data_IF_268604791786
#
_entry.id   IF_268604791786
#
_cell.length_a   1.000
_cell.length_b   1.000
_cell.length_c   1.000
_cell.angle_alpha   90.00
_cell.angle_beta   90.00
_cell.angle_gamma   90.00
#
_symmetry.space_group_name_H-M   'P 1'
#
loop_
_entity.id
_entity.type
_entity.pdbx_description
1 polymer ?
#
# COMPACT_ATOMS: atom_id res chain seq x y z
N UNK A 1 -13.58 13.83 1.60
CA UNK A 1 -12.86 14.28 0.76
C UNK A 1 -12.22 12.63 -0.49
N UNK A 2 -12.31 12.88 -1.52
CA UNK A 2 -12.13 12.14 -1.88
C UNK A 2 -10.58 11.75 -2.55
N UNK A 3 -9.85 10.86 -2.57
CA UNK A 3 -8.60 10.46 -3.20
C UNK A 3 -8.60 9.45 -3.84
N UNK A 4 -7.43 9.32 -4.79
CA UNK A 4 -7.65 8.15 -6.32
C UNK A 4 -6.54 7.41 -5.74
N UNK A 5 -7.03 5.92 -4.90
CA UNK A 5 -5.91 5.09 -4.48
C UNK A 5 -6.17 3.68 -5.21
N UNK A 6 -6.44 4.14 -6.46
CA UNK A 6 -6.85 2.69 -7.51
C UNK A 6 -5.16 2.15 -7.73
N UNK A 7 -5.18 0.59 -7.47
CA UNK A 7 -3.88 -0.18 -7.77
C UNK A 7 -4.05 -0.34 -6.90
N UNK A 8 -2.38 -0.93 -6.70
CA UNK A 8 -2.01 -2.69 -5.52
C UNK A 8 -2.78 -4.10 -5.93
N UNK A 9 -2.63 -4.32 -4.11
CA UNK A 9 -3.09 -5.73 -4.69
C UNK A 9 -3.91 -5.40 -3.52
N UNK A 10 -4.84 -6.88 -3.84
CA UNK A 10 -6.23 -7.38 -2.44
C UNK A 10 -5.33 -8.01 -1.32
N UNK A 11 -5.48 -7.92 -0.02
CA UNK A 11 -4.72 -9.17 0.78
C UNK A 11 -5.29 -10.28 0.50
N UNK A 12 -6.44 -10.39 0.30
CA UNK A 12 -7.30 -11.80 0.52
C UNK A 12 -7.53 -11.55 -0.60
N UNK A 13 -8.91 -12.60 -0.47
CA UNK A 13 -10.41 -13.37 -1.32
C UNK A 13 -11.62 -11.89 -1.68
N UNK A 14 -11.10 -11.04 -0.71
CA UNK A 14 -11.53 -9.58 -0.58
C UNK A 14 -11.47 -8.66 -0.93
N UNK A 15 -11.54 -7.59 -0.97
CA UNK A 15 -10.76 -5.94 -1.37
C UNK A 15 -10.34 -5.07 -0.44
N UNK A 16 -9.66 -5.68 0.58
CA UNK A 16 -8.92 -4.98 1.64
C UNK A 16 -7.70 -4.83 0.77
N UNK A 17 -6.90 -3.62 1.07
CA UNK A 17 -5.76 -3.73 0.88
C UNK A 17 -4.74 -3.13 1.92
N UNK A 18 -3.54 -3.26 2.63
CA UNK A 18 -3.42 -2.75 3.24
C UNK A 18 -1.56 -2.49 2.87
N UNK A 19 -0.98 -1.34 3.49
CA UNK A 19 0.17 -0.83 3.03
C UNK A 19 1.43 -1.66 3.79
N UNK A 20 1.06 -1.95 4.68
CA UNK A 20 1.89 -3.36 5.50
C UNK A 20 1.98 -4.78 5.01
N UNK A 21 1.25 -4.93 3.92
CA UNK A 21 1.48 -6.36 2.99
C UNK A 21 2.02 -6.14 1.78
N UNK A 22 1.37 -4.88 1.46
CA UNK A 22 1.47 -4.12 -0.14
C UNK A 22 3.30 -3.90 -0.08
N UNK A 23 3.26 -3.19 1.19
CA UNK A 23 4.78 -3.09 1.52
C UNK A 23 6.01 -3.79 1.74
N UNK A 24 5.59 -4.89 2.31
CA UNK A 24 6.62 -6.32 2.29
C UNK A 24 6.40 -7.17 1.39
N UNK A 25 5.55 -7.24 0.26
CA UNK A 25 5.77 -7.73 -1.05
C UNK A 25 6.57 -6.99 -1.86
N UNK A 26 6.41 -5.63 -1.84
CA UNK A 26 7.41 -4.45 -2.75
C UNK A 26 8.75 -4.93 -2.22
N UNK A 27 8.94 -4.83 -0.99
CA UNK A 27 10.72 -4.74 -0.35
C UNK A 27 11.48 -5.79 -0.72
N UNK A 28 10.61 -7.32 -0.54
CA UNK A 28 11.25 -8.43 -1.04
C UNK A 28 11.65 -8.86 -2.49
N UNK A 29 10.49 -8.04 -3.29
CA UNK A 29 11.03 -8.25 -4.81
C UNK A 29 11.99 -7.23 -5.02
N UNK A 30 11.93 -5.93 -4.54
CA UNK A 30 12.92 -5.33 -4.67
C UNK A 30 14.25 -5.93 -3.96
N UNK A 31 14.56 -6.65 -2.67
CA UNK A 31 15.63 -7.45 -2.47
C UNK A 31 16.24 -8.18 -3.40
N UNK A 32 15.10 -9.30 -3.78
CA UNK A 32 15.84 -10.05 -4.63
C UNK A 32 15.61 -9.65 -6.15
N UNK A 33 15.20 -8.45 -6.72
CA UNK A 33 15.79 -8.15 -8.53
C UNK A 33 17.46 -7.35 -7.83
N UNK A 34 17.76 -6.77 -6.77
CA UNK A 34 19.10 -5.88 -6.30
C UNK A 34 20.18 -6.74 -6.10
N UNK A 35 20.02 -7.78 -5.41
CA UNK A 35 20.99 -9.10 -5.60
C UNK A 35 20.93 -10.01 -6.98
N UNK A 36 19.72 -10.23 -7.44
CA UNK A 36 20.34 -11.25 -8.49
C UNK A 36 18.97 -10.74 -9.92
N UNK A 37 19.75 -9.49 -10.46
CA UNK A 37 19.13 -8.78 -11.20
C UNK A 37 18.63 -10.09 -12.70
N UNK A 38 20.08 -10.55 -13.16
CA UNK A 38 19.82 -11.39 -14.13
C UNK A 38 19.10 -12.70 -14.18
N UNK A 39 18.47 -12.91 -12.77
CA UNK A 39 17.47 -13.63 -12.92
C UNK A 39 16.28 -13.58 -13.72
N UNK A 40 15.60 -11.98 -13.48
CA UNK A 40 14.53 -11.76 -13.93
C UNK A 40 14.24 -11.21 -15.68
N UNK A 41 13.69 -11.70 -16.43
CA UNK A 41 13.41 -11.30 -17.59
C UNK A 41 12.55 -10.12 -18.21
N UNK A 42 12.37 -9.83 -19.46
CA UNK A 42 11.58 -9.13 -19.85
C UNK A 42 10.28 -9.91 -20.87
N UNK A 43 9.55 -10.27 -20.48
CA UNK A 43 8.16 -11.12 -21.03
C UNK A 43 7.59 -10.70 -21.86
N UNK A 44 6.57 -9.63 -20.48
CA UNK A 44 5.00 -8.95 -20.57
C UNK A 44 5.53 -7.39 -20.46
N UNK A 45 4.33 -6.87 -21.18
CA UNK A 45 3.92 -5.74 -21.20
C UNK A 45 3.40 -5.24 -19.92
N UNK A 46 3.66 -4.26 -19.13
CA UNK A 46 3.06 -3.07 -18.31
C UNK A 46 1.65 -4.01 -17.60
N UNK A 47 0.59 -4.04 -18.94
CA UNK A 47 -0.50 -4.25 -18.60
C UNK A 47 -0.53 -5.99 -18.66
N UNK A 48 0.48 -6.74 -18.49
CA UNK A 48 0.15 -8.03 -18.60
C UNK A 48 -0.01 -9.17 -19.79
N UNK A 49 0.29 -8.27 -20.58
CA UNK A 49 0.54 -8.67 -21.87
C UNK A 49 1.39 -9.08 -22.66
N UNK A 50 1.46 -10.56 -23.48
CA UNK A 50 2.89 -11.41 -23.72
C UNK A 50 3.37 -10.14 -25.01
N UNK A 51 5.11 -10.29 -24.71
CA UNK A 51 6.17 -9.29 -25.50
C UNK A 51 6.85 -7.73 -24.32
N UNK A 52 8.00 -8.14 -24.80
CA UNK A 52 8.72 -7.26 -24.01
C UNK A 52 9.20 -6.14 -24.02
N UNK A 53 8.61 -5.01 -23.02
CA UNK A 53 8.86 -3.81 -22.70
C UNK A 53 9.92 -3.21 -22.66
N UNK A 54 11.21 -3.49 -22.47
CA UNK A 54 12.42 -3.62 -22.35
C UNK A 54 12.82 -2.71 -20.99
N UNK A 55 12.17 -3.28 -19.95
CA UNK A 55 11.90 -3.38 -18.54
C UNK A 55 11.43 -4.64 -17.97
N UNK A 56 12.32 -5.16 -17.05
CA UNK A 56 12.37 -6.38 -16.11
C UNK A 56 11.11 -6.43 -15.54
N UNK A 57 10.11 -7.55 -15.57
CA UNK A 57 8.42 -7.94 -15.58
C UNK A 57 8.23 -7.52 -13.71
N UNK A 58 9.88 -8.17 -13.08
CA UNK A 58 9.78 -7.92 -11.85
C UNK A 58 9.44 -6.65 -11.56
N UNK A 59 10.37 -5.18 -12.14
CA UNK A 59 10.41 -3.85 -11.81
C UNK A 59 9.34 -3.10 -12.61
N UNK A 60 8.50 -3.95 -13.56
CA UNK A 60 7.27 -3.51 -13.73
C UNK A 60 6.48 -3.67 -12.23
N UNK A 61 6.90 -4.74 -12.07
CA UNK A 61 5.36 -5.01 -10.52
C UNK A 61 5.83 -4.41 -9.64
N UNK A 62 7.19 -3.94 -9.06
CA UNK A 62 7.57 -3.35 -8.35
C UNK A 62 6.73 -2.03 -8.18
N UNK A 63 7.26 -1.74 -9.41
CA UNK A 63 6.58 0.11 -10.07
C UNK A 63 4.97 0.13 -9.66
N UNK A 64 4.09 -0.88 -9.71
CA UNK A 64 3.17 -0.98 -9.19
C UNK A 64 2.41 -0.91 -7.95
N UNK A 65 3.17 -1.55 -7.36
CA UNK A 65 3.06 -1.61 -5.94
C UNK A 65 3.38 -0.03 -5.41
N UNK A 66 4.32 0.26 -5.72
CA UNK A 66 5.15 1.66 -5.55
C UNK A 66 4.12 2.78 -5.78
N UNK A 67 3.69 2.60 -7.00
CA UNK A 67 2.70 3.72 -7.50
C UNK A 67 1.49 4.05 -6.47
N UNK A 68 0.81 2.33 -5.80
CA UNK A 68 -0.32 2.02 -4.90
C UNK A 68 0.02 3.01 -3.81
N UNK A 69 1.61 2.99 -3.47
CA UNK A 69 2.15 3.60 -2.14
C UNK A 69 2.00 4.66 -2.01
N UNK A 70 2.37 5.10 -3.03
CA UNK A 70 2.62 6.88 -3.47
C UNK A 70 1.20 7.64 -3.64
N UNK A 71 -0.04 6.74 -4.21
CA UNK A 71 -1.46 7.37 -3.75
C UNK A 71 -1.62 7.18 -2.56
N UNK A 72 -1.35 6.37 -1.56
CA UNK A 72 -1.41 5.94 -0.13
C UNK A 72 -1.00 7.27 0.67
N UNK A 73 -0.07 8.39 -0.25
CA UNK A 73 0.77 9.30 0.89
C UNK A 73 0.53 10.20 0.12
N UNK A 74 -0.43 10.43 0.03
CA UNK A 74 -1.10 12.18 -1.48
C UNK A 74 -0.48 13.18 -1.03
N UNK A 75 -0.37 13.60 0.53
CA UNK A 75 0.43 15.24 0.65
C UNK A 75 1.60 14.60 1.93
N UNK A 76 2.69 15.39 1.94
CA UNK A 76 3.58 15.31 3.29
C UNK A 76 2.77 15.24 4.59
N UNK A 77 3.53 14.10 4.82
CA UNK A 77 2.56 13.80 6.74
C UNK A 77 1.55 13.11 6.51
N UNK A 78 0.80 13.30 5.27
CA UNK A 78 -0.52 12.55 5.39
C UNK A 78 -0.10 10.95 4.59
N UNK A 79 -0.40 9.80 5.43
CA UNK A 79 -0.12 8.55 5.42
C UNK A 79 -1.38 7.88 5.80
N UNK A 80 -1.45 7.06 4.82
CA UNK A 80 -3.16 5.85 4.57
C UNK A 80 -2.11 4.25 5.03
N UNK A 81 -3.02 3.45 5.55
CA UNK A 81 -2.69 2.72 6.37
C UNK A 81 -3.55 1.27 5.69
N UNK A 82 -4.53 1.41 5.15
CA UNK A 82 -5.54 0.41 5.36
C UNK A 82 -6.68 1.07 4.06
N UNK A 83 -7.14 0.31 2.72
CA UNK A 83 -7.99 0.73 2.14
C UNK A 83 -9.05 -0.73 2.07
N UNK A 84 -10.21 0.23 2.38
CA UNK A 84 -11.87 -1.29 2.74
C UNK A 84 -11.43 -1.19 4.76
N UNK A 85 -12.52 -1.49 5.07
CA UNK A 85 -12.27 -2.42 6.47
C UNK A 85 -12.95 -3.62 6.61
N UNK A 86 -13.25 -4.05 7.85
CA UNK A 86 -14.32 -5.77 7.91
C UNK A 86 -15.40 -5.95 7.20
N UNK A 87 -16.20 -4.70 6.88
CA UNK A 87 -17.11 -5.19 6.33
C UNK A 87 -17.10 -5.57 4.55
N UNK A 88 -15.86 -5.10 4.18
CA UNK A 88 -15.17 -6.09 3.12
C UNK A 88 -15.05 -7.55 2.95
N UNK A 89 -15.54 -8.14 4.65
CA UNK A 89 -15.21 -9.89 4.99
C UNK A 89 -16.81 -10.29 4.16
N UNK A 90 -16.93 -10.34 3.06
CA UNK A 90 -18.19 -10.60 2.73
C UNK A 90 -18.27 -11.66 2.09
N UNK A 91 -17.20 -12.15 1.43
CA UNK A 91 -17.06 -13.64 1.36
C UNK A 91 -16.05 -13.28 -0.21
N UNK A 92 -15.73 -14.73 -0.89
CA UNK A 92 -14.78 -14.45 -1.99
C UNK A 92 -15.62 -14.06 -3.06
N UNK A 93 -15.49 -13.04 -3.81
CA UNK A 93 -15.52 -12.50 -5.18
C UNK A 93 -14.87 -11.91 -6.34
N UNK A 94 -14.88 -11.94 -7.73
CA UNK A 94 -14.61 -11.43 -8.51
C UNK A 94 -14.28 -9.81 -8.58
N UNK A 95 -13.68 -9.13 -8.60
CA UNK A 95 -13.75 -7.19 -8.60
C UNK A 95 -14.96 -7.08 -9.24
N UNK A 96 -15.09 -7.57 -10.31
CA UNK A 96 -16.54 -7.29 -11.60
C UNK A 96 -17.66 -7.47 -10.91
N UNK A 97 -18.11 -8.34 -9.68
CA UNK A 97 -18.61 -8.77 -9.25
C UNK A 97 -19.15 -8.11 -7.63
N UNK A 98 -18.34 -7.07 -7.24
CA UNK A 98 -18.23 -6.56 -6.61
C UNK A 98 -19.85 -5.95 -5.86
N UNK A 99 -20.04 -5.98 -5.17
CA UNK A 99 -21.16 -5.25 -4.73
C UNK A 99 -21.12 -4.75 -3.21
N UNK A 100 -19.52 -4.48 -2.61
CA UNK A 100 -19.69 -3.26 -1.39
C UNK A 100 -19.81 -2.27 -0.98
N UNK A 101 -20.95 -1.90 0.29
CA UNK A 101 -21.59 -0.88 0.34
C UNK A 101 -21.25 -0.23 1.69
N UNK A 102 -20.14 0.83 1.63
CA UNK A 102 -20.40 1.38 3.08
C UNK A 102 -21.18 2.15 3.44
N UNK A 103 -21.82 2.43 2.94
CA UNK A 103 -23.23 3.67 3.20
C UNK A 103 -23.47 4.86 2.41
N UNK A 104 -22.70 4.17 1.46
CA UNK A 104 -23.12 5.58 0.27
C UNK A 104 -23.08 5.24 -1.10
N UNK A 105 -23.42 3.71 -1.00
CA UNK A 105 -23.75 3.10 -2.12
C UNK A 105 -22.64 2.45 -3.02
N UNK A 106 -23.00 1.23 -3.82
CA UNK A 106 -22.73 0.31 -4.51
C UNK A 106 -21.93 0.99 -5.35
N UNK A 107 -20.32 0.36 -5.76
CA UNK A 107 -19.61 1.42 -6.41
C UNK A 107 -19.57 2.79 -5.90
N UNK A 108 -19.31 3.36 -5.06
CA UNK A 108 -19.36 4.75 -4.37
C UNK A 108 -17.94 4.44 -4.06
N UNK A 109 -16.77 3.79 -3.99
CA UNK A 109 -15.62 3.66 -3.44
C UNK A 109 -15.92 3.09 -1.64
N UNK A 110 -14.29 3.40 -1.29
CA UNK A 110 -14.29 2.49 0.16
C UNK A 110 -13.55 3.04 0.61
N UNK A 111 -13.60 3.31 1.91
CA UNK A 111 -12.78 4.10 3.28
C UNK A 111 -11.76 3.94 3.45
N UNK A 112 -10.90 5.11 2.98
CA UNK A 112 -8.99 4.82 3.39
C UNK A 112 -8.79 5.28 5.00
N UNK A 113 -8.14 5.01 5.33
CA UNK A 113 -7.59 4.74 7.28
C UNK A 113 -6.43 5.53 7.03
N UNK A 114 -6.11 6.32 7.78
CA UNK A 114 -5.16 7.46 8.18
C UNK A 114 -4.37 6.70 9.32
N UNK A 115 -3.02 7.11 9.25
CA UNK A 115 -1.83 6.96 10.42
C UNK A 115 -2.02 7.92 11.10
N UNK A 116 -2.43 8.09 12.08
CA UNK A 116 -2.35 9.48 13.39
C UNK A 116 -1.77 8.84 14.05
N UNK A 117 -1.19 8.04 14.60
CA UNK A 117 -0.38 7.30 15.70
C UNK A 117 -1.03 7.47 16.98
N UNK A 118 -2.46 7.79 17.05
CA UNK A 118 -3.09 7.58 18.13
C UNK A 118 -4.16 6.43 17.95
N UNK A 119 -4.74 6.37 19.39
CA UNK A 119 -5.51 5.19 19.72
C UNK A 119 -7.10 6.15 18.85
N UNK A 120 -7.68 4.63 18.21
CA UNK A 120 -9.14 5.39 17.37
C UNK A 120 -9.91 4.27 17.64
N UNK A 121 -11.23 5.34 18.81
CA UNK A 121 -12.42 4.41 18.67
C UNK A 121 -13.26 4.45 17.59
N UNK A 122 -13.26 3.35 17.39
CA UNK A 122 -14.68 3.24 16.04
C UNK A 122 -15.63 1.86 16.71
N UNK A 123 -16.75 2.54 17.73
CA UNK A 123 -17.27 1.07 17.83
C UNK A 123 -16.79 -0.23 18.80
N UNK A 124 -16.74 -1.27 18.34
CA UNK A 124 -16.05 -1.86 18.91
C UNK A 124 -14.65 -2.76 18.33
N UNK A 125 -14.43 -1.70 17.13
CA UNK A 125 -13.18 -1.53 16.44
C UNK A 125 -12.28 -0.91 17.06
N UNK A 126 -11.75 -0.82 18.52
CA UNK A 126 -10.94 0.12 19.09
C UNK A 126 -9.35 -0.15 18.53
N UNK A 127 -8.61 0.82 17.78
CA UNK A 127 -7.29 0.57 17.66
C UNK A 127 -6.20 1.29 18.80
N UNK A 128 -5.23 0.56 19.00
CA UNK A 128 -4.15 0.92 20.49
C UNK A 128 -2.92 1.52 20.10
N UNK A 129 -3.28 2.26 18.65
CA UNK A 129 -1.75 2.75 18.14
C UNK A 129 -1.38 3.84 19.02
N UNK A 130 -0.14 3.75 18.78
CA UNK A 130 0.67 4.41 19.93
C UNK A 130 1.63 5.58 19.55
N UNK A 131 2.36 5.40 17.77
CA UNK A 131 2.42 5.99 17.23
C UNK A 131 2.79 6.20 15.47
N UNK A 132 3.58 6.22 14.89
CA UNK A 132 3.30 5.76 13.32
C UNK A 132 4.79 5.16 12.81
N UNK A 133 5.42 4.86 13.54
CA UNK A 133 7.01 4.37 12.88
C UNK A 133 6.32 3.18 11.94
N UNK A 134 5.86 2.38 13.24
CA UNK A 134 5.77 0.69 12.28
C UNK A 134 5.25 1.01 10.73
N UNK A 135 4.18 1.89 10.43
CA UNK A 135 4.03 1.90 8.98
C UNK A 135 5.14 2.80 8.05
N UNK A 136 5.13 4.13 8.64
CA UNK A 136 6.21 5.04 8.00
C UNK A 136 7.12 4.72 7.81
N UNK A 137 7.35 4.22 8.64
CA UNK A 137 9.03 3.05 8.43
C UNK A 137 8.66 2.12 7.00
N UNK A 138 7.90 1.31 6.71
CA UNK A 138 7.47 0.59 5.31
C UNK A 138 7.65 1.33 4.59
N UNK A 139 6.97 2.89 4.36
CA UNK A 139 7.00 3.53 3.50
C UNK A 139 8.00 3.88 3.39
N UNK A 140 9.47 4.81 4.39
CA UNK A 140 10.11 5.10 4.14
C UNK A 140 11.82 3.87 3.32
N UNK A 141 11.12 2.90 3.87
CA UNK A 141 12.11 2.05 3.08
C UNK A 141 12.02 1.45 1.75
N UNK A 142 10.72 1.82 1.32
CA UNK A 142 10.01 0.94 0.67
C UNK A 142 10.32 1.88 -0.85
N UNK A 143 9.78 3.41 -0.13
CA UNK A 143 10.43 4.77 -1.35
C UNK A 143 12.14 4.67 -1.27
N UNK A 144 12.29 4.48 -0.29
CA UNK A 144 14.38 5.05 -0.45
C UNK A 144 14.77 3.98 -1.26
N UNK A 145 14.87 2.47 -1.35
CA UNK A 145 15.16 1.72 -2.40
C UNK A 145 14.45 1.60 -4.07
N UNK A 146 13.34 1.84 -3.65
CA UNK A 146 12.39 1.70 -4.92
C UNK A 146 12.55 3.21 -5.88
N UNK A 147 12.93 4.27 -5.37
CA UNK A 147 13.36 5.43 -5.96
C UNK A 147 14.84 5.11 -6.64
N UNK A 148 15.98 4.11 -5.29
CA UNK A 148 17.03 3.70 -6.68
C UNK A 148 17.09 2.97 -7.50
N UNK A 149 15.89 1.72 -7.56
CA UNK A 149 15.70 0.56 -8.57
C UNK A 149 14.94 1.00 -9.87
N UNK A 150 13.87 2.05 -9.22
CA UNK A 150 12.97 2.71 -10.76
C UNK A 150 13.96 3.96 -11.54
N UNK A 151 14.72 4.41 -11.03
CA UNK A 151 15.55 5.80 -11.51
C UNK A 151 15.75 5.48 -13.01
N UNK A 152 15.99 4.44 -13.39
CA UNK A 152 16.84 3.76 -14.85
C UNK A 152 15.40 3.67 -15.93
N UNK A 153 14.27 3.18 -15.01
CA UNK A 153 13.18 3.18 -15.61
C UNK A 153 11.85 3.83 -15.89
N UNK A 154 11.69 4.52 -14.60
CA UNK A 154 10.54 5.65 -14.30
C UNK A 154 11.38 6.35 -13.27
N UNK A 155 12.00 7.28 -14.01
CA UNK A 155 12.72 8.59 -13.68
C UNK A 155 11.71 9.60 -12.41
N UNK A 156 10.38 9.96 -12.99
CA UNK A 156 9.58 11.09 -12.67
C UNK A 156 9.06 10.03 -11.53
N UNK A 157 8.47 8.91 -11.25
CA UNK A 157 8.54 8.13 -10.29
C UNK A 157 9.66 7.93 -9.09
N UNK A 158 10.43 7.63 -9.11
CA UNK A 158 11.60 7.11 -8.32
C UNK A 158 11.93 8.63 -7.63
N UNK A 159 12.07 10.02 -8.55
CA UNK A 159 12.65 11.38 -8.25
C UNK A 159 11.53 11.75 -6.53
N UNK A 160 10.13 11.50 -7.17
CA UNK A 160 9.10 11.43 -6.19
C UNK A 160 8.75 10.97 -4.90
N UNK A 161 8.96 9.55 -5.53
CA UNK A 161 8.66 8.80 -4.06
C UNK A 161 10.22 8.84 -3.10
N UNK A 162 11.64 9.09 -3.91
CA UNK A 162 12.55 9.70 -3.11
C UNK A 162 12.38 10.86 -2.22
N UNK A 163 12.01 11.32 -2.60
CA UNK A 163 11.59 12.68 -1.39
C UNK A 163 11.04 12.20 -0.49
N UNK A 164 9.73 11.59 -0.79
CA UNK A 164 8.63 10.96 0.02
C UNK A 164 8.96 9.93 1.38
N UNK A 165 10.57 9.43 1.17
CA UNK A 165 11.19 8.63 2.07
C UNK A 165 11.42 9.25 3.35
N UNK A 166 12.18 10.49 2.45
CA UNK A 166 12.81 11.53 3.80
C UNK A 166 11.55 11.77 4.69
N UNK A 167 10.33 12.21 4.36
CA UNK A 167 9.20 12.63 4.51
C UNK A 167 8.56 11.41 5.80
N UNK A 168 8.69 10.38 5.30
CA UNK A 168 8.28 9.25 5.86
C UNK A 168 8.92 8.88 6.82
N UNK A 169 10.33 8.77 7.27
CA UNK A 169 11.26 8.45 7.82
C UNK A 169 11.27 9.70 9.14
N UNK A 170 11.38 10.80 8.77
CA UNK A 170 11.33 12.19 9.54
C UNK A 170 9.90 11.75 10.79
N UNK A 171 9.06 12.00 10.15
CA UNK A 171 7.60 11.50 10.62
C UNK A 171 7.73 10.59 11.96
N UNK A 172 8.11 9.23 11.18
CA UNK A 172 8.31 7.93 12.32
C UNK A 172 9.66 7.91 13.26
N UNK A 173 10.29 9.21 13.14
CA UNK A 173 11.13 9.44 14.18
C UNK A 173 10.84 10.40 15.13
N UNK A 174 9.96 11.52 14.64
CA UNK A 174 8.97 12.50 15.31
C UNK A 174 7.90 11.52 16.29
N UNK A 175 7.52 10.96 15.52
CA UNK A 175 6.38 10.01 16.34
C UNK A 175 6.37 8.56 16.76
N UNK A 176 7.61 8.28 17.26
CA UNK A 176 7.90 6.52 17.72
C UNK A 176 6.74 6.20 18.20
N UNK A 177 5.93 4.46 17.78
CA UNK A 177 5.95 3.70 18.26
C UNK A 177 4.72 2.98 17.06
N UNK A 178 3.58 2.05 17.38
CA UNK A 178 2.78 1.22 16.29
C UNK A 178 1.55 1.69 15.67
N UNK A 179 1.13 1.47 14.94
CA UNK A 179 -0.27 1.86 14.08
C UNK A 179 -0.44 0.41 14.02
N UNK A 180 -1.74 0.44 14.37
CA UNK A 180 -2.61 -0.83 13.98
C UNK A 180 -3.44 -0.54 13.18
N UNK A 181 -4.40 -1.45 11.88
CA UNK A 181 -5.31 -0.92 11.15
C UNK A 181 -6.40 -0.61 12.07
N UNK A 182 -7.37 -0.43 10.97
CA UNK A 182 -8.78 0.47 11.54
C UNK A 182 -9.93 -1.26 11.38
N UNK A 183 -10.50 -1.60 12.31
CA UNK A 183 -11.27 -2.87 11.94
C UNK A 183 -12.77 -1.80 12.54
N UNK A 184 -13.90 -1.84 11.80
CA UNK A 184 -15.12 -1.75 12.15
C UNK A 184 -15.91 -2.96 12.90
N UNK A 185 -16.03 -3.83 12.71
CA UNK A 185 -16.92 -5.02 12.53
C UNK A 185 -16.12 -6.31 12.99
N UNK A 186 -15.12 -6.52 12.71
CA UNK A 186 -14.72 -7.75 13.37
C UNK A 186 -14.71 -9.01 14.30
N UNK A 187 -15.18 -9.81 14.15
CA UNK A 187 -15.72 -10.92 14.89
C UNK A 187 -13.90 -11.34 15.67
N UNK A 188 -13.03 -10.95 14.76
CA UNK A 188 -11.50 -11.62 15.14
C UNK A 188 -11.17 -10.85 16.51
N UNK A 189 -11.37 -9.65 16.52
CA UNK A 189 -11.14 -8.71 17.83
C UNK A 189 -11.55 -8.74 18.72
N UNK A 190 -12.78 -9.85 19.01
CA UNK A 190 -13.74 -9.73 20.17
C UNK A 190 -13.17 -11.20 20.97
N UNK A 191 -12.77 -11.87 20.17
CA UNK A 191 -12.32 -13.35 21.10
C UNK A 191 -11.65 -13.27 21.65
#
# INVERSE_FOLDING_TARGET
QHIDVRGGWHDASDCLQYATTTANAIYQMMLAYEQYPELFGDMYQTNGTPGANGIPDIVDEIRWGLDWLDRMNPEPGEFYNQLADDRDHIGMRFPKDDQADYGWGVNNGRPVYFVTGEPQVQGKGMNISTGTSSIVGKYASCFALGSKILAPYYPELAERIGKKAEDAYELGVRKPGFSQTASVRSPYIYL
#
